data_IF_177685768342
#
_entry.id   IF_177685768342
#
_cell.length_a   1.000
_cell.length_b   1.000
_cell.length_c   1.000
_cell.angle_alpha   90.00
_cell.angle_beta   90.00
_cell.angle_gamma   90.00
#
_symmetry.space_group_name_H-M   'P 1'
#
loop_
_entity.id
_entity.type
_entity.pdbx_description
1 polymer ?
#
# COMPACT_ATOMS: atom_id res chain seq x y z
N UNK A 1 -8.08 -15.96 20.48
CA UNK A 1 -8.24 -14.43 20.72
C UNK A 1 -8.50 -14.13 19.46
N UNK A 2 -9.31 -13.04 19.37
CA UNK A 2 -9.42 -12.41 18.08
C UNK A 2 -8.46 -12.06 17.50
N UNK A 3 -8.40 -11.82 16.27
CA UNK A 3 -6.86 -10.99 15.84
C UNK A 3 -7.88 -10.09 14.87
N UNK A 4 -7.40 -9.13 14.59
CA UNK A 4 -8.03 -7.58 14.90
C UNK A 4 -6.92 -7.23 13.70
N UNK A 5 -6.95 -6.54 12.87
CA UNK A 5 -6.39 -5.67 12.65
C UNK A 5 -5.92 -4.46 12.83
N UNK A 6 -4.93 -3.87 13.34
CA UNK A 6 -4.17 -2.91 13.75
C UNK A 6 -4.35 -1.74 12.95
N UNK A 7 -4.79 -0.34 13.00
CA UNK A 7 -4.84 0.99 12.33
C UNK A 7 -3.77 0.91 11.46
N UNK A 8 -2.15 1.18 11.93
CA UNK A 8 -1.07 0.84 11.79
C UNK A 8 -0.94 0.12 10.15
N UNK A 9 -1.54 -1.16 10.09
CA UNK A 9 -1.00 -1.91 9.20
C UNK A 9 -2.18 -2.05 7.75
N UNK A 10 -3.32 -1.61 8.32
CA UNK A 10 -3.96 -0.74 7.30
C UNK A 10 -4.12 0.12 6.32
N UNK A 11 -2.89 1.09 7.17
CA UNK A 11 -2.57 2.65 6.46
C UNK A 11 -1.31 1.87 5.77
N UNK A 12 -0.42 1.11 6.80
CA UNK A 12 1.03 0.07 5.66
C UNK A 12 0.50 -0.52 4.46
N UNK A 13 -0.89 -1.08 4.40
CA UNK A 13 -1.17 -1.93 2.87
C UNK A 13 -1.61 -0.63 1.85
N UNK A 14 -2.70 0.14 2.55
CA UNK A 14 -3.41 1.10 1.51
C UNK A 14 -1.70 1.67 1.06
N UNK A 15 -0.73 2.04 1.72
CA UNK A 15 0.63 2.77 1.07
C UNK A 15 1.50 1.51 -0.16
N UNK A 16 1.34 0.36 0.53
CA UNK A 16 1.57 -0.78 -0.64
C UNK A 16 1.20 -0.82 -1.55
N UNK A 17 -0.20 -0.62 -1.54
CA UNK A 17 -1.20 -0.46 -2.99
C UNK A 17 -0.80 0.65 -4.18
N UNK A 18 -1.03 1.39 -3.39
CA UNK A 18 -0.32 2.65 -4.22
C UNK A 18 0.93 2.65 -4.49
N UNK A 19 2.22 1.89 -3.54
CA UNK A 19 3.47 1.56 -4.32
C UNK A 19 3.75 1.10 -5.27
N UNK A 20 3.16 -0.12 -5.20
CA UNK A 20 2.80 -1.36 -5.87
C UNK A 20 2.08 -0.74 -7.59
N UNK A 21 1.25 0.06 -7.61
CA UNK A 21 0.91 0.65 -8.99
C UNK A 21 1.45 1.43 -9.47
N UNK A 22 2.44 2.28 -8.70
CA UNK A 22 3.30 3.62 -9.31
C UNK A 22 4.26 2.62 -10.23
N UNK A 23 4.93 1.45 -9.49
CA UNK A 23 5.90 0.67 -9.69
C UNK A 23 5.22 -0.90 -10.37
N UNK A 24 4.37 -0.95 -10.92
CA UNK A 24 3.70 -1.35 -11.73
C UNK A 24 3.74 -1.32 -13.35
N UNK A 25 5.04 -1.27 -13.93
CA UNK A 25 5.06 -0.70 -15.66
C UNK A 25 4.47 -1.89 -16.68
N UNK A 26 3.39 -2.56 -15.74
CA UNK A 26 2.20 -3.42 -16.34
C UNK A 26 0.82 -3.14 -16.59
N UNK A 27 0.72 -2.09 -15.82
CA UNK A 27 -0.96 -1.52 -16.60
C UNK A 27 -1.95 -1.70 -15.52
N UNK A 28 -1.66 -3.01 -14.74
CA UNK A 28 -2.28 -3.43 -13.44
C UNK A 28 -3.32 -2.08 -13.37
N UNK A 29 -4.47 -1.71 -13.49
CA UNK A 29 -5.37 -0.87 -12.56
C UNK A 29 -5.24 -1.12 -11.33
N UNK A 30 -5.43 -0.23 -10.70
CA UNK A 30 -5.82 -0.30 -9.11
C UNK A 30 -6.40 -0.83 -8.35
N UNK A 31 -7.68 -1.07 -8.87
CA UNK A 31 -8.65 -2.09 -8.22
C UNK A 31 -8.22 -3.43 -8.02
N UNK A 32 -7.63 -3.88 -9.31
CA UNK A 32 -6.61 -5.12 -9.07
C UNK A 32 -5.63 -5.26 -7.92
N UNK A 33 -4.74 -4.55 -8.11
CA UNK A 33 -3.74 -4.38 -6.75
C UNK A 33 -4.73 -4.27 -5.58
N UNK A 34 -5.52 -3.45 -5.17
CA UNK A 34 -6.52 -3.76 -4.49
C UNK A 34 -7.07 -4.57 -3.64
N UNK A 35 -7.67 -5.45 -4.70
CA UNK A 35 -8.50 -6.80 -4.79
C UNK A 35 -7.13 -7.44 -3.95
N UNK A 36 -5.90 -7.74 -4.19
CA UNK A 36 -5.28 -8.58 -3.67
C UNK A 36 -4.85 -8.44 -2.15
N UNK A 37 -4.61 -7.10 -1.98
CA UNK A 37 -4.46 -6.85 -0.65
C UNK A 37 -6.06 -6.74 0.23
N UNK A 38 -7.09 -6.19 -0.30
CA UNK A 38 -8.30 -6.56 0.34
C UNK A 38 -8.23 -8.13 0.82
N UNK A 39 -8.25 -9.00 0.00
CA UNK A 39 -8.41 -10.05 -0.03
C UNK A 39 -7.40 -11.10 1.22
N UNK A 40 -6.00 -10.48 1.06
CA UNK A 40 -4.74 -10.63 1.71
C UNK A 40 -5.41 -10.78 3.28
N UNK A 41 -6.02 -9.26 3.41
CA UNK A 41 -6.42 -8.84 4.53
C UNK A 41 -7.06 -9.83 5.39
N UNK A 42 -8.20 -10.24 4.57
CA UNK A 42 -9.12 -11.16 5.14
C UNK A 42 -8.79 -12.67 5.97
N UNK A 43 -7.91 -12.83 4.85
CA UNK A 43 -6.79 -13.95 5.15
C UNK A 43 -6.40 -13.75 7.09
N UNK A 44 -5.83 -12.70 7.05
CA UNK A 44 -4.63 -12.62 8.11
C UNK A 44 -5.91 -12.33 9.03
N UNK A 45 -6.48 -11.69 9.11
CA UNK A 45 -7.38 -10.80 10.21
C UNK A 45 -8.90 -10.83 10.14
N UNK A 46 -9.83 -11.26 11.24
CA UNK A 46 -11.30 -11.26 11.59
C UNK A 46 -12.23 -10.15 10.94
N UNK A 47 -11.43 -9.05 10.94
CA UNK A 47 -12.52 -7.63 10.26
C UNK A 47 -13.16 -7.93 9.45
N UNK A 48 -13.96 -7.60 9.73
CA UNK A 48 -15.64 -8.26 8.17
C UNK A 48 -15.75 -6.33 7.41
N UNK A 49 -15.57 -5.16 7.99
CA UNK A 49 -15.80 -3.64 7.83
C UNK A 49 -14.72 -3.28 7.63
N UNK A 50 -13.45 -3.62 6.86
CA UNK A 50 -11.99 -2.62 6.86
C UNK A 50 -12.71 -1.61 5.68
N UNK A 51 -12.19 -0.24 5.27
CA UNK A 51 -12.55 0.33 4.62
C UNK A 51 -11.28 -0.27 3.26
N UNK A 52 -12.15 -0.21 2.08
CA UNK A 52 -12.13 -0.83 0.56
C UNK A 52 -10.65 -0.39 -0.03
N UNK A 53 -9.53 -1.13 -0.02
CA UNK A 53 -8.35 0.01 -0.54
C UNK A 53 -8.10 0.58 -1.68
N UNK A 54 -8.98 0.21 -3.14
CA UNK A 54 -8.84 1.37 -3.75
C UNK A 54 -9.22 2.35 -4.02
N UNK A 55 -10.42 2.84 -3.25
CA UNK A 55 -11.03 3.87 -2.38
C UNK A 55 -10.17 4.72 -1.86
N UNK A 56 -9.39 4.31 -0.82
CA UNK A 56 -8.53 4.67 -0.16
C UNK A 56 -7.01 5.04 -0.93
N UNK A 57 -6.70 4.55 -1.48
CA UNK A 57 -5.53 4.56 -2.29
C UNK A 57 -5.88 5.68 -3.48
N UNK A 58 -7.05 5.45 -3.90
CA UNK A 58 -7.15 6.93 -4.82
C UNK A 58 -7.23 7.94 -4.16
N UNK A 59 -7.78 7.94 -3.22
CA UNK A 59 -7.60 9.65 -2.29
C UNK A 59 -5.61 9.57 -1.64
N UNK A 60 -5.16 9.29 -1.50
CA UNK A 60 -3.73 9.50 -1.53
C UNK A 60 -3.03 9.91 -2.74
N UNK A 61 -3.63 8.87 -4.07
CA UNK A 61 -2.87 9.43 -4.94
C UNK A 61 -3.29 10.70 -5.55
N UNK A 62 -4.48 11.05 -4.75
CA UNK A 62 -5.03 12.46 -5.37
C UNK A 62 -4.34 13.25 -4.33
N UNK A 63 -3.85 13.43 -2.91
CA UNK A 63 -3.33 14.47 -2.36
C UNK A 63 -2.12 14.36 -3.16
N UNK A 64 -1.38 13.17 -3.50
CA UNK A 64 -0.48 13.68 -3.99
C UNK A 64 0.08 14.66 -5.26
N UNK A 65 -1.09 14.32 -5.84
CA UNK A 65 -1.28 15.58 -6.99
C UNK A 65 -2.07 17.10 -5.98
N UNK A 66 -2.83 17.31 -5.34
CA UNK A 66 -3.39 18.14 -4.56
C UNK A 66 -2.12 19.21 -4.16
N UNK A 67 -0.74 18.64 -3.77
CA UNK A 67 0.09 18.67 -2.90
C UNK A 67 1.46 19.05 -3.83
N UNK A 68 1.16 18.78 -5.40
CA UNK A 68 2.12 18.81 -6.53
C UNK A 68 3.29 17.88 -6.61
N UNK A 69 3.10 17.00 -5.83
CA UNK A 69 4.49 16.29 -5.22
C UNK A 69 4.35 15.37 -6.24
N UNK A 70 4.09 15.13 -7.63
CA UNK A 70 3.66 13.58 -8.36
C UNK A 70 4.44 13.26 -9.04
N UNK A 71 5.92 13.99 -9.23
CA UNK A 71 7.52 13.67 -9.48
C UNK A 71 7.85 12.92 -8.41
N UNK A 72 7.15 12.85 -6.76
CA UNK A 72 8.21 12.09 -6.06
C UNK A 72 6.72 11.57 -4.98
N UNK A 73 5.95 11.06 -6.01
CA UNK A 73 4.94 10.05 -5.61
C UNK A 73 5.45 8.71 -4.66
N UNK A 74 6.45 8.50 -5.68
CA UNK A 74 7.03 6.67 -5.10
C UNK A 74 7.77 7.60 -3.71
N UNK A 75 8.75 8.51 -3.62
CA UNK A 75 9.16 8.64 -2.38
C UNK A 75 8.22 8.87 -1.32
N UNK A 76 7.51 9.30 -1.24
CA UNK A 76 6.46 10.09 -0.63
C UNK A 76 5.42 9.05 -0.03
N UNK A 77 5.31 7.80 -0.79
CA UNK A 77 4.53 6.60 -0.41
C UNK A 77 5.64 5.62 0.48
N UNK A 78 6.74 5.54 -0.56
CA UNK A 78 7.62 4.71 0.61
C UNK A 78 7.62 5.28 1.32
N UNK A 79 8.30 6.43 2.09
CA UNK A 79 8.29 7.10 3.22
C UNK A 79 7.60 6.76 4.09
N UNK A 80 6.01 7.46 3.75
CA UNK A 80 4.89 6.89 4.59
C UNK A 80 4.56 5.68 4.97
N UNK A 81 5.16 4.70 3.98
CA UNK A 81 5.21 2.89 4.28
C UNK A 81 6.23 2.89 5.42
N UNK A 82 7.55 3.24 5.40
CA UNK A 82 8.61 2.66 5.82
C UNK A 82 8.19 3.56 7.57
N UNK A 83 7.37 4.65 7.63
CA UNK A 83 7.59 5.12 8.85
C UNK A 83 6.02 4.86 9.35
N UNK A 84 5.00 4.52 8.82
CA UNK A 84 3.69 3.50 9.34
C UNK A 84 3.74 1.57 9.89
N UNK A 85 4.89 1.68 9.18
CA UNK A 85 5.71 0.43 9.38
C UNK A 85 6.19 0.33 10.83
N UNK A 86 7.32 0.75 10.68
CA UNK A 86 8.57 1.32 11.43
C UNK A 86 8.05 2.15 13.08
N UNK A 87 7.27 2.84 13.38
CA UNK A 87 7.26 3.84 14.04
C UNK A 87 5.79 4.33 14.74
N UNK A 88 5.56 4.39 15.53
CA UNK A 88 4.41 4.69 16.38
C UNK A 88 3.62 6.21 15.76
N UNK A 89 4.85 6.39 16.39
CA UNK A 89 5.04 8.71 16.11
C UNK A 89 6.68 8.56 15.66
N UNK A 90 6.84 9.87 16.11
CA UNK A 90 7.75 10.61 15.38
C UNK A 90 9.21 10.10 16.44
N UNK A 91 8.82 9.44 17.96
CA UNK A 91 10.09 9.73 18.65
C UNK A 91 10.07 7.90 19.08
N UNK A 92 8.75 7.04 18.89
CA UNK A 92 8.75 5.92 18.56
C UNK A 92 8.82 5.15 17.87
N UNK A 93 9.79 3.99 17.81
CA UNK A 93 9.68 2.99 17.03
C UNK A 93 9.06 1.95 17.31
N UNK A 94 8.36 1.08 16.78
CA UNK A 94 7.52 -0.12 16.79
C UNK A 94 8.23 -1.15 17.39
N UNK A 95 8.23 -1.94 18.52
CA UNK A 95 8.58 -2.78 19.17
C UNK A 95 8.23 -4.43 18.76
N UNK A 96 8.71 -5.12 17.60
CA UNK A 96 8.11 -6.17 17.13
C UNK A 96 8.77 -7.42 17.94
N UNK A 97 9.41 -7.16 18.99
CA UNK A 97 9.62 -8.43 20.37
C UNK A 97 8.88 -8.35 21.07
N UNK A 98 8.09 -7.81 21.40
CA UNK A 98 7.27 -7.10 22.81
C UNK A 98 7.00 -9.06 22.85
N UNK A 99 7.17 -9.20 24.33
CA UNK A 99 6.69 -10.42 24.64
C UNK A 99 5.47 -10.38 25.78
N UNK A 100 4.72 -9.35 25.54
CA UNK A 100 3.39 -8.97 26.67
C UNK A 100 2.43 -8.97 25.91
N UNK A 101 2.48 -8.11 24.27
CA UNK A 101 1.48 -7.98 23.42
C UNK A 101 2.21 -8.03 22.16
N UNK A 102 1.23 -8.93 20.87
CA UNK A 102 1.91 -8.90 20.00
C UNK A 102 1.43 -7.79 18.61
N UNK A 103 1.59 -7.38 18.87
CA UNK A 103 1.64 -5.83 18.15
C UNK A 103 1.00 -6.08 16.44
N UNK A 104 1.03 -7.37 16.44
CA UNK A 104 0.67 -7.23 14.36
C UNK A 104 -0.66 -7.38 14.23
N UNK A 105 -1.35 -7.71 15.80
CA UNK A 105 -2.41 -7.77 15.80
C UNK A 105 -3.63 -7.44 17.10
N UNK A 106 -4.91 -6.98 17.38
CA UNK A 106 -5.26 -6.11 17.53
C UNK A 106 -6.52 -6.80 18.93
N UNK A 107 -6.33 -7.10 20.19
CA UNK A 107 -7.33 -7.36 20.84
C UNK A 107 -8.91 -7.67 20.63
N UNK A 108 -9.16 -6.04 20.04
CA UNK A 108 -10.47 -5.44 19.73
C UNK A 108 -10.16 -4.88 18.25
N UNK A 109 -12.01 -5.29 18.06
CA UNK A 109 -11.58 -4.74 16.41
C UNK A 109 -11.65 -2.86 16.48
N UNK A 110 -10.49 -2.93 15.66
CA UNK A 110 -9.90 -1.04 15.40
C UNK A 110 -10.46 -0.85 14.13
N UNK A 111 -11.94 0.03 13.77
CA UNK A 111 -12.25 0.06 12.76
C UNK A 111 -11.32 1.33 12.29
N UNK A 112 -10.05 0.85 11.44
CA UNK A 112 -9.89 2.64 10.80
C UNK A 112 -10.95 2.75 9.49
N UNK A 113 -11.02 4.12 9.75
CA UNK A 113 -12.19 4.82 8.39
C UNK A 113 -11.44 5.12 7.23
N UNK A 114 -11.63 5.43 6.54
CA UNK A 114 -11.28 5.75 5.26
C UNK A 114 -10.69 6.94 5.34
N UNK A 115 -11.80 8.36 6.27
CA UNK A 115 -11.32 9.19 6.55
C UNK A 115 -10.45 9.92 7.06
N UNK A 116 -10.48 8.75 8.40
CA UNK A 116 -8.85 8.90 9.24
C UNK A 116 -7.66 8.60 8.39
N UNK A 117 -7.74 7.65 7.59
CA UNK A 117 -6.49 6.94 7.25
C UNK A 117 -6.21 7.96 6.32
N UNK A 118 -7.08 8.69 5.49
CA UNK A 118 -6.86 9.84 4.46
C UNK A 118 -5.99 11.13 4.97
N UNK A 119 -6.77 11.44 6.18
CA UNK A 119 -6.30 12.34 7.23
C UNK A 119 -4.80 12.46 7.10
N UNK A 120 -4.51 10.82 7.83
CA UNK A 120 -3.25 10.96 8.29
C UNK A 120 -1.94 11.05 7.29
N UNK A 121 -2.56 10.42 6.11
CA UNK A 121 -1.60 10.83 4.74
C UNK A 121 -1.56 12.03 4.30
N UNK A 122 -2.88 12.47 4.47
CA UNK A 122 -2.29 14.23 4.28
C UNK A 122 -1.59 15.23 5.26
N UNK A 123 -1.71 14.50 6.38
CA UNK A 123 -0.96 15.33 6.99
C UNK A 123 0.35 14.98 6.99
N UNK A 124 0.75 13.76 6.70
CA UNK A 124 2.12 13.36 6.20
C UNK A 124 2.70 14.11 5.23
N UNK A 125 2.27 13.74 3.95
CA UNK A 125 2.46 14.34 2.53
C UNK A 125 2.76 16.00 2.64
N UNK A 126 1.58 16.72 3.27
CA UNK A 126 1.97 17.83 3.42
C UNK A 126 2.99 18.60 4.28
N UNK A 127 3.52 17.50 5.60
CA UNK A 127 4.39 17.72 6.62
C UNK A 127 6.12 17.35 5.40
N UNK A 128 5.82 16.36 4.84
CA UNK A 128 6.97 15.51 3.64
C UNK A 128 7.38 17.27 2.67
N UNK A 129 6.19 17.75 2.27
CA UNK A 129 6.53 18.65 0.85
C UNK A 129 7.13 19.95 1.83
N UNK A 130 6.98 19.62 2.78
CA UNK A 130 7.37 21.39 3.62
C UNK A 130 8.56 21.40 4.05
N UNK A 131 9.51 20.18 4.03
CA UNK A 131 10.57 19.79 5.26
C UNK A 131 11.16 19.07 4.21
N UNK A 132 11.78 20.14 2.95
CA UNK A 132 13.40 19.08 2.37
C UNK A 132 13.93 18.23 2.97
N UNK A 133 13.80 17.46 3.99
CA UNK A 133 14.18 16.62 5.10
C UNK A 133 14.30 15.13 4.40
N UNK A 134 14.73 14.94 3.47
CA UNK A 134 14.22 13.14 3.35
C UNK A 134 15.27 12.48 4.02
N UNK A 135 14.16 11.09 4.84
CA UNK A 135 14.95 10.44 5.62
C UNK A 135 14.93 9.48 4.47
N UNK A 136 16.06 9.36 3.37
CA UNK A 136 15.55 8.13 2.44
C UNK A 136 16.98 7.15 2.75
N UNK A 137 16.55 6.30 3.14
CA UNK A 137 17.08 4.89 2.83
C UNK A 137 15.89 4.21 1.76
N UNK A 138 16.30 3.61 1.07
CA UNK A 138 16.09 3.23 -0.89
C UNK A 138 14.59 2.75 -0.60
N UNK A 139 13.85 3.04 -1.79
CA UNK A 139 12.92 2.01 -2.30
C UNK A 139 11.60 1.62 -1.26
N UNK A 140 11.81 1.59 0.24
CA UNK A 140 11.77 0.78 0.95
C UNK A 140 9.78 0.06 1.33
N UNK A 141 9.62 -0.88 1.16
CA UNK A 141 8.17 -1.60 0.44
C UNK A 141 7.76 -2.45 2.00
N UNK A 142 7.03 -3.28 1.68
CA UNK A 142 6.77 -4.50 2.52
C UNK A 142 7.64 -5.89 2.42
N UNK A 143 7.72 -5.83 0.89
CA UNK A 143 8.66 -6.83 0.75
C UNK A 143 9.77 -6.99 0.54
N UNK A 144 10.41 -6.24 1.58
CA UNK A 144 11.87 -6.22 1.78
C UNK A 144 11.76 -6.32 3.16
N UNK A 145 11.16 -6.06 4.19
CA UNK A 145 11.14 -6.63 5.80
C UNK A 145 10.65 -7.91 6.08
N UNK A 146 11.16 -8.22 7.27
CA UNK A 146 11.47 -9.37 7.83
C UNK A 146 10.71 -9.54 9.36
N UNK A 147 10.19 -8.64 9.69
CA UNK A 147 9.70 -8.20 11.18
C UNK A 147 7.93 -9.00 11.46
N UNK A 148 7.33 -9.03 10.13
CA UNK A 148 5.99 -9.23 9.63
C UNK A 148 5.67 -10.02 8.55
N UNK A 149 6.01 -11.52 8.41
CA UNK A 149 5.99 -12.26 7.65
C UNK A 149 4.95 -12.57 6.56
N UNK A 150 3.18 -11.91 7.20
CA UNK A 150 2.31 -12.14 6.53
C UNK A 150 2.09 -11.23 5.37
N UNK A 151 2.62 -10.06 6.04
CA UNK A 151 2.77 -8.92 5.24
C UNK A 151 3.92 -8.68 3.89
N UNK A 152 4.94 -9.37 4.10
CA UNK A 152 5.87 -9.53 3.27
C UNK A 152 5.32 -10.59 2.43
N UNK A 153 4.93 -11.90 2.68
CA UNK A 153 4.16 -12.66 1.63
C UNK A 153 3.09 -12.05 0.95
N UNK A 154 2.18 -11.48 1.83
CA UNK A 154 1.12 -10.68 1.12
C UNK A 154 1.58 -9.55 0.13
N UNK A 155 2.76 -9.33 -0.10
CA UNK A 155 3.56 -8.05 -0.85
C UNK A 155 3.95 -8.67 -2.25
N UNK A 156 4.82 -10.39 -1.68
CA UNK A 156 5.46 -11.00 -2.56
C UNK A 156 4.39 -11.89 -3.60
N UNK A 157 3.23 -11.36 -2.87
CA UNK A 157 1.94 -12.96 -3.89
C UNK A 157 2.34 -12.34 -5.27
N UNK A 158 2.15 -13.30 -6.42
CA UNK A 158 1.83 -12.53 -7.14
C UNK A 158 0.15 -12.18 -7.64
N UNK A 159 0.11 -11.11 -8.68
CA UNK A 159 -1.01 -10.55 -8.98
C UNK A 159 -1.99 -11.86 -9.63
N UNK A 160 -3.20 -12.08 -9.45
CA UNK A 160 -4.20 -13.78 -9.78
C UNK A 160 -3.84 -13.70 -11.48
N UNK A 161 -3.91 -14.61 -11.88
CA UNK A 161 -3.27 -15.75 -13.22
C UNK A 161 -4.46 -14.79 -14.57
N UNK A 162 -5.48 -14.85 -14.10
CA UNK A 162 -6.21 -13.98 -14.69
C UNK A 162 -5.89 -12.70 -15.74
N UNK A 163 -5.00 -11.81 -14.70
CA UNK A 163 -4.54 -10.91 -14.97
C UNK A 163 -3.30 -10.78 -15.72
N UNK A 164 -2.29 -12.41 -15.69
CA UNK A 164 -1.91 -12.32 -16.84
C UNK A 164 -2.17 -12.81 -18.35
N UNK A 165 -3.36 -13.72 -18.09
CA UNK A 165 -4.16 -13.14 -19.40
C UNK A 165 -4.56 -12.16 -19.96
N UNK A 166 -5.43 -11.55 -19.09
CA UNK A 166 -5.13 -10.26 -19.75
C UNK A 166 -4.71 -8.93 -19.94
N UNK A 167 -3.58 -9.39 -19.65
CA UNK A 167 -2.08 -8.45 -20.19
C UNK A 167 -1.71 -9.17 -21.28
N UNK A 168 -1.66 -10.57 -21.39
CA UNK A 168 -1.01 -11.95 -22.55
C UNK A 168 -2.04 -10.56 -23.89
N UNK A 169 -3.45 -10.80 -23.98
CA UNK A 169 -4.54 -10.11 -24.70
C UNK A 169 -4.03 -8.58 -24.86
N UNK A 170 -3.69 -7.83 -24.11
CA UNK A 170 -3.95 -6.69 -24.91
C UNK A 170 -2.61 -6.25 -25.07
N UNK A 171 -1.44 -6.81 -25.00
CA UNK A 171 0.26 -6.94 -25.86
C UNK A 171 -0.05 -7.71 -27.25
N UNK A 172 -1.13 -9.09 -27.06
CA UNK A 172 -1.26 -9.41 -28.45
C UNK A 172 -2.28 -8.25 -29.39
N UNK A 173 -3.23 -7.88 -28.55
CA UNK A 173 -3.93 -6.52 -29.52
C UNK A 173 -2.98 -5.90 -29.92
N UNK A 174 -2.25 -4.91 -29.07
CA UNK A 174 -1.60 -3.75 -29.18
C UNK A 174 -0.46 -4.31 -30.85
N UNK A 175 -0.06 -5.33 -30.29
CA UNK A 175 0.92 -5.89 -31.34
C UNK A 175 0.03 -5.95 -32.63
N UNK A 176 -0.90 -6.60 -32.58
CA UNK A 176 -1.72 -6.57 -33.82
C UNK A 176 -2.10 -5.03 -34.46
N UNK A 177 -2.65 -4.17 -33.96
CA UNK A 177 -2.68 -3.22 -33.67
C UNK A 177 -1.76 -2.25 -34.82
N UNK A 178 -0.28 -2.60 -34.51
CA UNK A 178 0.72 -1.92 -34.73
C UNK A 178 1.36 -2.62 -36.23
N UNK A 179 1.01 -3.99 -36.77
CA UNK A 179 1.02 -4.57 -37.33
C UNK A 179 -0.07 -3.85 -38.58
N UNK A 180 -0.71 -4.12 -38.66
CA UNK A 180 -1.89 -3.35 -39.33
C UNK A 180 -2.44 -1.93 -39.38
N UNK A 181 -1.50 -0.86 -38.88
CA UNK A 181 -0.91 0.72 -38.82
C UNK A 181 0.39 1.01 -39.70
N UNK A 182 1.21 -0.56 -39.51
CA UNK A 182 2.41 0.34 -41.10
C UNK A 182 1.57 0.11 -42.37
N UNK A 183 0.86 0.63 -42.87
CA UNK A 183 0.98 0.95 -44.24
C UNK A 183 1.39 2.25 -45.01
#
# INVERSE_FOLDING_TARGET
MSKYCPRWVYMTIVAQACFDYIKLDLGAGLLVISNKYDDGLKEIYEDTDLPKVDGVAMEFLRICSELKINQNTEHVISDYLYYKFNYVNLFLKRNFQSFVNDIRFSDYPRYPTAEDTVNNFYRFSKSWATKKKVLYDKAWNLKTQDKFSELKNLANRPFSSELLKMQDIDKVEEKLASVWTKE
#
